data_IF_363918098143
#
_entry.id   IF_363918098143
#
_cell.length_a   1.000
_cell.length_b   1.000
_cell.length_c   1.000
_cell.angle_alpha   90.00
_cell.angle_beta   90.00
_cell.angle_gamma   90.00
#
_symmetry.space_group_name_H-M   'P 1'
#
loop_
_entity.id
_entity.type
_entity.pdbx_description
1 polymer ?
#
# COMPACT_ATOMS: atom_id res chain seq x y z
N UNK A 1 6.42 23.54 4.12
CA UNK A 1 5.51 23.14 4.81
C UNK A 1 5.37 21.95 6.38
N UNK A 2 4.69 22.12 7.26
CA UNK A 2 4.76 21.19 8.02
C UNK A 2 3.53 20.33 7.81
N UNK A 3 4.05 19.26 8.26
CA UNK A 3 3.01 17.46 8.20
C UNK A 3 2.85 17.38 9.43
N UNK A 4 1.35 17.24 9.24
CA UNK A 4 1.05 16.21 10.26
C UNK A 4 -0.14 15.03 10.00
N UNK A 5 0.30 13.75 11.20
CA UNK A 5 -0.27 12.95 11.28
C UNK A 5 -1.83 13.35 11.79
N UNK A 6 -2.85 12.75 11.61
CA UNK A 6 -4.45 12.75 12.10
C UNK A 6 -5.69 12.04 11.57
N UNK A 7 -6.59 11.38 12.56
CA UNK A 7 -7.75 10.77 11.60
C UNK A 7 -8.38 11.45 10.81
N UNK A 8 -8.82 10.39 10.04
CA UNK A 8 -9.66 10.99 9.25
C UNK A 8 -11.28 10.20 9.16
N UNK A 9 -12.23 11.11 8.64
CA UNK A 9 -13.27 10.31 8.41
C UNK A 9 -13.40 9.49 7.41
N UNK A 10 -14.69 8.52 7.58
CA UNK A 10 -14.80 7.55 6.79
C UNK A 10 -15.22 7.71 4.97
N UNK A 11 -16.37 8.77 5.08
CA UNK A 11 -16.62 9.30 3.74
C UNK A 11 -15.61 10.10 2.55
N UNK A 12 -14.89 10.73 3.11
CA UNK A 12 -13.77 11.02 2.05
C UNK A 12 -12.64 10.51 1.94
N UNK A 13 -12.49 9.00 2.64
CA UNK A 13 -11.43 8.29 2.42
C UNK A 13 -12.27 7.39 1.15
N UNK A 14 -13.62 7.03 1.58
CA UNK A 14 -14.53 5.82 0.50
C UNK A 14 -14.87 6.40 -1.03
N UNK A 15 -14.75 7.51 -1.12
CA UNK A 15 -14.63 8.75 -2.27
C UNK A 15 -13.76 8.44 -2.25
N UNK A 16 -12.54 8.94 -2.29
CA UNK A 16 -10.93 8.81 -2.81
C UNK A 16 -10.71 7.27 -3.65
N UNK A 17 -10.58 6.08 -2.64
CA UNK A 17 -10.64 4.81 -2.73
C UNK A 17 -11.36 4.53 -3.85
N UNK A 18 -12.82 4.68 -4.18
CA UNK A 18 -13.56 4.27 -4.92
C UNK A 18 -13.84 5.18 -6.29
N UNK A 19 -12.95 6.29 -6.04
CA UNK A 19 -12.90 7.57 -7.57
C UNK A 19 -11.41 7.02 -7.82
N UNK A 20 -10.33 6.57 -7.31
CA UNK A 20 -8.83 6.63 -8.12
C UNK A 20 -8.26 5.11 -7.58
N UNK A 21 -9.14 4.36 -7.51
CA UNK A 21 -9.11 2.76 -7.56
C UNK A 21 -9.35 2.17 -8.70
N UNK A 22 -10.43 3.34 -9.85
CA UNK A 22 -11.09 2.18 -10.58
C UNK A 22 -10.42 1.91 -11.88
N UNK A 23 -9.32 1.82 -11.86
CA UNK A 23 -7.89 1.19 -12.36
C UNK A 23 -7.65 -0.17 -12.43
N UNK A 24 -7.96 -1.13 -12.24
CA UNK A 24 -7.66 -2.40 -12.97
C UNK A 24 -6.66 -2.89 -11.96
N UNK A 25 -6.46 -3.24 -10.79
CA UNK A 25 -5.10 -3.72 -9.96
C UNK A 25 -5.67 -4.92 -9.17
N UNK A 26 -5.17 -6.33 -9.01
CA UNK A 26 -6.50 -7.01 -8.33
C UNK A 26 -6.35 -7.64 -7.15
N UNK A 27 -5.34 -6.64 -6.61
CA UNK A 27 -5.43 -6.58 -4.75
C UNK A 27 -6.16 -4.96 -4.82
N UNK A 28 -5.98 -3.68 -5.23
CA UNK A 28 -7.06 -2.82 -5.64
C UNK A 28 -8.48 -3.05 -5.71
N UNK A 29 -8.68 -4.15 -6.47
CA UNK A 29 -9.90 -4.96 -6.50
C UNK A 29 -10.64 -5.35 -6.01
N UNK A 30 -10.20 -6.17 -5.06
CA UNK A 30 -10.29 -6.88 -3.52
C UNK A 30 -10.63 -6.38 -2.45
N UNK A 31 -10.06 -4.47 -2.35
CA UNK A 31 -10.01 -3.52 -1.58
C UNK A 31 -11.87 -3.25 -1.40
N UNK A 32 -12.60 -3.13 -3.12
CA UNK A 32 -13.68 -2.33 -2.77
C UNK A 32 -14.45 -3.60 -2.49
N UNK A 33 -14.40 -4.37 -1.94
CA UNK A 33 -15.18 -5.79 -1.72
C UNK A 33 -15.39 -5.51 0.22
N UNK A 34 -14.36 -4.47 0.97
CA UNK A 34 -14.29 -4.04 2.10
C UNK A 34 -15.34 -3.18 3.03
N UNK A 35 -16.03 -3.19 3.86
CA UNK A 35 -16.32 -2.16 4.63
C UNK A 35 -15.56 -0.80 4.53
N UNK A 36 -15.02 -0.09 4.23
CA UNK A 36 -14.05 0.68 4.27
C UNK A 36 -14.48 1.94 4.99
N UNK A 37 -16.34 1.99 4.88
CA UNK A 37 -16.32 3.26 5.99
C UNK A 37 -16.05 2.67 7.60
N UNK A 38 -16.62 1.69 7.81
CA UNK A 38 -16.19 0.93 9.29
C UNK A 38 -14.73 0.89 9.75
N UNK A 39 -14.23 0.98 8.93
CA UNK A 39 -12.55 0.93 9.35
C UNK A 39 -11.98 2.43 9.80
N UNK A 40 -10.97 2.39 10.80
CA UNK A 40 -10.15 3.10 11.36
C UNK A 40 -8.68 3.58 10.66
N UNK A 41 -8.94 4.99 10.14
CA UNK A 41 -8.35 5.79 9.46
C UNK A 41 -7.71 6.59 9.74
N UNK A 42 -5.74 6.58 8.93
CA UNK A 42 -5.10 7.45 9.67
C UNK A 42 -4.46 8.01 8.32
N UNK A 43 -4.05 9.83 8.19
CA UNK A 43 -3.73 10.19 6.90
C UNK A 43 -2.40 11.02 7.70
N UNK A 44 -1.38 10.78 6.77
CA UNK A 44 -0.32 12.27 6.70
C UNK A 44 -0.08 13.06 5.58
N UNK A 45 -0.48 14.27 5.30
CA UNK A 45 0.03 15.18 4.80
C UNK A 45 0.15 16.66 5.13
N UNK A 46 0.35 17.01 3.81
CA UNK A 46 0.63 18.68 4.08
C UNK A 46 -0.87 19.77 5.46
N UNK A 47 -0.13 20.40 6.25
CA UNK A 47 -1.50 20.75 7.13
C UNK A 47 -2.10 21.44 6.39
N UNK A 48 -1.89 22.36 4.89
CA UNK A 48 -3.03 23.34 4.69
C UNK A 48 -3.65 22.28 3.38
N UNK A 49 -3.56 20.92 3.48
CA UNK A 49 -4.77 20.08 2.56
C UNK A 49 -5.26 19.08 2.67
N UNK A 50 -6.30 19.43 4.35
CA UNK A 50 -6.79 18.04 4.88
C UNK A 50 -7.95 17.39 3.70
N UNK A 51 -7.40 16.14 3.56
CA UNK A 51 -8.73 15.75 2.77
C UNK A 51 -10.03 15.89 3.96
N UNK A 52 -10.40 17.11 3.56
CA UNK A 52 -11.95 17.63 4.28
C UNK A 52 -13.01 17.58 3.57
N UNK A 53 -13.22 17.69 2.10
CA UNK A 53 -13.88 17.98 1.14
C UNK A 53 -13.28 17.29 -0.06
N UNK A 54 -14.06 17.49 -0.96
CA UNK A 54 -14.15 17.15 -2.35
C UNK A 54 -13.59 17.60 -3.20
N UNK A 55 -12.68 18.87 -2.61
CA UNK A 55 -12.46 20.09 -3.48
C UNK A 55 -10.67 19.96 -4.00
N UNK A 56 -10.29 18.52 -3.35
CA UNK A 56 -8.65 18.86 -3.17
C UNK A 56 -7.75 18.05 -4.22
N UNK A 57 -8.28 17.40 -5.04
CA UNK A 57 -7.72 16.96 -6.56
C UNK A 57 -6.66 18.24 -7.27
N UNK A 58 -5.79 18.48 -7.41
CA UNK A 58 -5.31 19.42 -7.94
C UNK A 58 -4.11 19.80 -8.24
N UNK A 59 -2.81 18.84 -8.51
CA UNK A 59 -2.50 19.07 -9.54
C UNK A 59 -0.97 19.57 -8.61
N UNK A 60 0.32 18.71 -8.38
CA UNK A 60 2.14 19.18 -8.27
C UNK A 60 2.32 18.06 -7.98
N UNK A 61 3.76 17.78 -9.14
CA UNK A 61 4.32 16.54 -8.80
C UNK A 61 5.65 17.17 -9.09
N UNK A 62 5.63 17.15 -7.07
CA UNK A 62 6.95 17.30 -7.03
C UNK A 62 7.65 16.22 -5.63
N UNK A 63 8.81 15.61 -5.17
CA UNK A 63 9.27 14.66 -4.90
C UNK A 63 8.59 15.12 -2.90
N UNK A 64 7.79 15.05 -2.44
CA UNK A 64 7.63 14.98 -0.77
C UNK A 64 7.94 14.21 0.32
N UNK A 65 9.85 14.53 0.09
CA UNK A 65 10.20 13.46 1.15
C UNK A 65 9.79 13.07 2.55
N UNK A 66 8.85 14.36 3.09
CA UNK A 66 8.25 14.50 4.16
C UNK A 66 7.24 13.06 4.58
N UNK A 67 6.23 12.90 3.86
CA UNK A 67 5.27 12.21 3.76
C UNK A 67 5.78 10.40 3.30
N UNK A 68 6.99 10.52 2.65
CA UNK A 68 7.43 8.94 2.43
C UNK A 68 8.11 8.57 3.27
N UNK A 69 8.66 9.63 4.25
CA UNK A 69 9.57 9.31 5.34
C UNK A 69 8.27 8.63 6.46
N UNK A 70 7.61 9.49 6.82
CA UNK A 70 6.63 9.06 7.89
C UNK A 70 5.74 7.54 7.16
N UNK A 71 5.78 7.46 5.84
CA UNK A 71 4.78 5.87 5.26
C UNK A 71 5.81 4.70 5.62
N UNK A 72 7.07 4.93 5.29
CA UNK A 72 8.27 4.32 5.65
C UNK A 72 8.36 4.13 7.00
N UNK A 73 8.19 5.00 7.88
CA UNK A 73 8.29 4.55 9.10
C UNK A 73 7.29 4.06 9.71
N UNK A 74 6.08 4.29 9.63
CA UNK A 74 4.70 3.82 9.72
C UNK A 74 4.56 2.37 9.73
N UNK A 75 4.96 1.94 7.87
CA UNK A 75 4.91 0.72 7.28
C UNK A 75 5.61 -0.64 8.54
N UNK A 76 6.88 0.05 8.42
CA UNK A 76 8.01 -0.75 9.43
C UNK A 76 7.07 -0.87 10.52
N UNK A 77 6.94 0.09 11.57
CA UNK A 77 5.62 -0.02 12.98
C UNK A 77 5.01 -0.92 12.60
N UNK A 78 4.19 -1.19 11.63
CA UNK A 78 2.94 -1.94 11.14
C UNK A 78 2.83 -3.72 10.90
N UNK A 79 4.45 -3.69 10.42
CA UNK A 79 4.78 -5.05 9.94
C UNK A 79 5.10 -5.37 11.33
N UNK A 80 5.89 -4.51 12.26
CA UNK A 80 6.84 -4.84 13.42
C UNK A 80 5.98 -5.36 14.62
N UNK A 81 4.52 -5.39 14.31
CA UNK A 81 3.49 -5.15 15.60
C UNK A 81 3.23 -7.01 15.69
N UNK A 82 3.62 -7.67 14.27
CA UNK A 82 3.52 -9.57 14.67
C UNK A 82 4.98 -10.05 13.40
N UNK A 83 5.43 -11.05 14.40
CA UNK A 83 6.32 -11.90 13.04
C UNK A 83 5.97 -12.33 11.91
N UNK A 84 4.61 -12.76 11.79
CA UNK A 84 3.83 -12.92 10.51
C UNK A 84 3.49 -11.36 9.43
N UNK A 85 3.11 -10.32 10.40
CA UNK A 85 3.43 -9.70 9.23
C UNK A 85 4.30 -9.56 8.17
N UNK A 86 3.57 -9.31 7.05
CA UNK A 86 4.57 -8.66 5.63
C UNK A 86 3.63 -7.65 4.91
N UNK A 87 3.87 -6.48 4.24
CA UNK A 87 3.65 -5.60 3.47
C UNK A 87 3.84 -6.13 1.66
N UNK A 88 2.84 -6.15 1.48
CA UNK A 88 2.53 -6.15 -0.01
C UNK A 88 2.34 -4.91 -0.72
N UNK A 89 3.15 -4.41 -1.68
CA UNK A 89 2.93 -3.40 -2.58
C UNK A 89 2.80 -3.47 -4.21
N UNK A 90 1.74 -3.26 -4.10
CA UNK A 90 1.42 -3.51 -5.94
C UNK A 90 1.95 -2.85 -6.80
N UNK A 91 2.68 -3.20 -7.88
CA UNK A 91 3.27 -2.37 -9.31
C UNK A 91 2.08 -2.13 -10.04
N UNK A 92 1.76 -0.58 -9.96
CA UNK A 92 1.00 -0.29 -10.98
C UNK A 92 1.52 -0.44 -12.36
N UNK A 93 2.75 0.16 -12.61
CA UNK A 93 3.32 0.52 -13.82
C UNK A 93 4.13 -0.77 -15.10
N UNK A 94 4.14 -1.78 -13.98
CA UNK A 94 4.96 -2.53 -14.52
C UNK A 94 4.21 -4.23 -14.41
N UNK A 95 4.75 -5.33 -15.35
CA UNK A 95 3.93 -6.05 -15.42
C UNK A 95 5.32 -7.67 -15.64
N UNK A 96 5.17 -8.95 -15.44
CA UNK A 96 6.21 -9.67 -15.85
C UNK A 96 6.93 -10.02 -16.35
N UNK A 97 6.43 -8.80 -17.89
CA UNK A 97 7.87 -9.06 -18.88
C UNK A 97 8.29 -7.75 -18.89
N UNK A 98 8.35 -6.64 -18.14
CA UNK A 98 9.50 -5.69 -17.70
C UNK A 98 10.53 -5.91 -17.06
N UNK A 99 11.94 -5.84 -17.97
CA UNK A 99 13.08 -5.90 -17.55
C UNK A 99 13.62 -5.20 -16.32
N UNK A 100 12.94 -4.61 -15.96
CA UNK A 100 13.59 -3.85 -14.58
C UNK A 100 13.22 -4.83 -13.48
N UNK A 101 12.18 -5.55 -13.84
CA UNK A 101 11.78 -6.69 -12.03
C UNK A 101 12.59 -7.48 -11.90
N UNK A 102 13.77 -8.32 -13.10
CA UNK A 102 15.08 -9.25 -12.89
C UNK A 102 15.85 -8.82 -12.11
N UNK A 103 15.69 -7.40 -11.62
CA UNK A 103 16.91 -7.07 -10.98
C UNK A 103 16.47 -6.76 -9.21
N UNK A 104 15.29 -6.79 -9.06
CA UNK A 104 14.92 -6.34 -7.57
C UNK A 104 15.71 -7.40 -6.81
N UNK A 105 16.23 -7.10 -5.77
CA UNK A 105 17.40 -7.83 -5.01
C UNK A 105 16.48 -8.88 -3.62
N UNK A 106 15.31 -7.97 -3.41
CA UNK A 106 14.24 -8.70 -2.43
C UNK A 106 13.58 -9.09 -3.23
N UNK A 107 12.43 -9.74 -2.65
CA UNK A 107 11.52 -10.76 -2.28
C UNK A 107 10.47 -9.99 -3.71
N UNK A 108 9.85 -11.02 -4.45
CA UNK A 108 8.88 -10.36 -5.84
C UNK A 108 7.40 -11.29 -5.57
N UNK A 109 6.26 -11.22 -5.65
CA UNK A 109 5.55 -12.11 -5.98
C UNK A 109 4.55 -11.79 -6.94
N UNK A 110 4.46 -12.71 -7.88
CA UNK A 110 3.41 -12.25 -9.21
C UNK A 110 2.10 -13.03 -9.25
N UNK A 111 0.90 -12.80 -9.65
CA UNK A 111 -0.46 -12.89 -9.92
C UNK A 111 -1.28 -12.54 -11.09
N UNK A 112 -1.54 -13.01 -11.80
CA UNK A 112 -1.90 -12.52 -13.22
C UNK A 112 -1.22 -11.68 -13.75
N UNK A 113 -0.09 -11.87 -13.78
CA UNK A 113 1.07 -10.74 -14.86
C UNK A 113 1.42 -9.89 -14.03
N UNK A 114 0.60 -9.54 -12.81
CA UNK A 114 0.98 -8.38 -11.72
C UNK A 114 1.64 -8.55 -10.88
N UNK A 115 2.44 -7.55 -10.11
CA UNK A 115 3.77 -7.81 -9.35
C UNK A 115 3.53 -7.39 -8.50
N UNK A 116 4.20 -7.98 -6.97
CA UNK A 116 3.99 -7.58 -5.19
C UNK A 116 5.31 -7.70 -4.97
N UNK A 117 5.92 -6.16 -4.70
CA UNK A 117 6.49 -6.71 -3.85
C UNK A 117 6.96 -6.51 -2.22
N UNK A 118 7.52 -7.51 -1.92
CA UNK A 118 7.53 -8.02 -0.52
C UNK A 118 8.20 -7.34 0.40
N UNK A 119 7.61 -6.75 1.37
CA UNK A 119 8.89 -6.33 2.87
C UNK A 119 7.85 -7.31 3.81
N UNK A 120 9.05 -7.77 4.29
CA UNK A 120 8.88 -9.09 5.22
C UNK A 120 9.57 -8.75 6.94
N UNK A 121 9.12 -8.72 8.21
CA UNK A 121 9.23 -8.20 9.24
C UNK A 121 10.70 -8.56 9.51
N UNK A 122 11.30 -9.57 8.81
CA UNK A 122 12.73 -9.86 8.93
C UNK A 122 13.90 -8.93 8.35
N UNK A 123 13.32 -8.32 7.66
CA UNK A 123 13.87 -7.33 6.86
C UNK A 123 13.41 -6.21 6.61
N UNK A 124 12.23 -5.73 7.29
CA UNK A 124 11.35 -4.18 7.13
C UNK A 124 12.69 -2.69 7.45
N UNK A 125 13.31 -2.19 6.42
CA UNK A 125 14.03 -1.46 6.76
C UNK A 125 13.32 -0.43 5.35
N UNK A 126 14.15 0.89 6.35
CA UNK A 126 13.41 2.48 5.64
C UNK A 126 13.64 2.17 4.12
N UNK A 127 15.11 1.76 3.51
CA UNK A 127 15.58 1.57 2.17
C UNK A 127 14.74 0.26 1.13
N UNK A 128 14.40 -0.61 2.06
CA UNK A 128 13.67 -1.71 1.76
C UNK A 128 12.05 -1.28 1.31
N UNK A 129 11.48 -0.75 2.20
CA UNK A 129 10.08 -0.30 2.64
C UNK A 129 10.26 1.18 1.08
N UNK A 130 10.84 1.57 0.81
CA UNK A 130 11.45 3.07 -0.22
C UNK A 130 11.47 2.58 -1.25
N UNK A 131 12.26 1.55 -1.40
CA UNK A 131 11.90 1.18 -2.81
C UNK A 131 11.04 0.10 -3.42
N UNK A 132 10.14 -0.86 -2.33
CA UNK A 132 9.26 -1.18 -2.79
C UNK A 132 7.96 -0.47 -2.70
N UNK A 133 8.22 0.78 -2.37
CA UNK A 133 6.88 1.69 -2.44
C UNK A 133 7.15 2.34 -3.71
N UNK A 134 7.66 2.39 -4.14
CA UNK A 134 8.02 3.47 -5.75
C UNK A 134 9.37 4.41 -6.16
N UNK A 135 10.28 4.52 -5.07
CA UNK A 135 10.72 5.57 -4.58
C UNK A 135 12.31 5.53 -5.84
N UNK A 136 12.00 4.59 -6.62
CA UNK A 136 13.05 4.23 -7.77
C UNK A 136 12.51 4.19 -9.31
N UNK A 137 11.03 5.18 -8.96
CA UNK A 137 10.66 5.36 -10.48
C UNK A 137 9.97 4.19 -10.95
N UNK A 138 9.10 3.67 -9.95
CA UNK A 138 8.07 2.80 -10.18
C UNK A 138 6.87 2.87 -9.60
N UNK A 139 5.84 3.08 -10.10
CA UNK A 139 4.69 3.61 -9.65
C UNK A 139 3.89 4.83 -9.29
N UNK A 140 3.54 5.62 -9.68
CA UNK A 140 3.16 6.85 -9.58
C UNK A 140 1.59 6.44 -8.18
N UNK A 141 1.19 5.61 -7.91
CA UNK A 141 0.36 5.04 -7.15
C UNK A 141 0.18 3.62 -6.22
N UNK A 142 1.01 3.75 -5.39
CA UNK A 142 2.18 2.75 -4.44
C UNK A 142 0.21 2.14 -3.60
N UNK A 143 -0.74 1.48 -4.33
CA UNK A 143 -1.40 0.77 -3.47
C UNK A 143 -0.73 -0.16 -2.38
N UNK A 144 -0.80 -0.30 -1.29
CA UNK A 144 0.01 -1.81 -0.37
C UNK A 144 -0.91 -2.06 0.32
N UNK A 145 -0.89 -3.01 1.29
CA UNK A 145 -1.56 -3.58 2.06
C UNK A 145 -0.17 -4.43 3.18
N UNK A 146 -0.85 -4.27 4.54
CA UNK A 146 -0.11 -5.38 5.39
C UNK A 146 -1.11 -6.42 5.33
N UNK A 147 -0.77 -7.60 5.06
CA UNK A 147 -1.56 -8.93 5.42
C UNK A 147 -0.73 -9.43 6.69
N UNK A 148 -1.58 -10.49 7.87
CA UNK A 148 -1.11 -10.98 8.63
C UNK A 148 -0.81 -12.91 8.45
N UNK A 149 0.13 -12.97 7.10
CA UNK A 149 0.53 -14.31 7.19
C UNK A 149 -0.22 -15.35 8.12
N UNK A 150 -0.57 -16.31 8.30
CA UNK A 150 -0.73 -17.32 9.09
C UNK A 150 0.32 -18.29 9.15
N UNK A 151 0.61 -19.15 10.44
CA UNK A 151 1.69 -20.61 10.72
C UNK A 151 1.22 -21.23 9.88
N UNK A 152 1.93 -21.15 8.58
CA UNK A 152 2.33 -22.66 7.69
C UNK A 152 2.08 -22.23 6.20
N UNK A 153 1.70 -20.85 5.69
CA UNK A 153 1.53 -20.39 4.56
C UNK A 153 3.44 -19.82 4.02
N UNK A 154 3.52 -20.74 3.29
CA UNK A 154 5.26 -20.30 3.01
C UNK A 154 5.07 -19.65 1.70
N UNK A 155 5.07 -18.03 1.62
CA UNK A 155 5.28 -17.57 0.32
C UNK A 155 6.87 -17.65 -0.39
N UNK A 156 6.56 -18.44 -1.69
CA UNK A 156 8.26 -17.99 -2.35
C UNK A 156 9.10 -16.76 -2.21
N UNK A 157 10.16 -16.72 -2.21
CA UNK A 157 10.78 -15.86 -2.47
C UNK A 157 10.77 -14.87 -3.49
N UNK A 158 10.42 -15.56 -4.66
CA UNK A 158 10.34 -14.63 -5.73
C UNK A 158 9.36 -15.72 -6.88
N UNK A 159 8.70 -15.42 -7.52
CA UNK A 159 7.52 -15.79 -8.27
C UNK A 159 6.54 -16.14 -8.53
N UNK A 160 5.40 -16.88 -9.21
CA UNK A 160 3.71 -16.58 -9.08
C UNK A 160 3.36 -17.71 -8.04
N UNK A 161 2.38 -16.88 -7.41
CA UNK A 161 1.08 -17.55 -6.74
C UNK A 161 0.06 -17.84 -7.50
N UNK A 162 -0.37 -18.62 -6.80
CA UNK A 162 -2.07 -19.62 -6.86
C UNK A 162 -2.87 -18.66 -6.69
N UNK A 163 -4.00 -18.76 -7.56
CA UNK A 163 -5.33 -17.93 -6.80
C UNK A 163 -5.92 -18.31 -4.79
N UNK A 164 -5.53 -19.53 -4.86
CA UNK A 164 -5.72 -19.64 -3.48
C UNK A 164 -5.12 -19.27 -2.59
N UNK A 165 -3.65 -18.94 -2.98
CA UNK A 165 -2.97 -18.26 -2.17
C UNK A 165 -3.10 -16.77 -2.18
N UNK A 166 -3.22 -15.70 -3.23
CA UNK A 166 -3.65 -14.73 -3.55
C UNK A 166 -4.97 -14.25 -2.65
N UNK A 167 -6.51 -15.61 -2.87
CA UNK A 167 -7.38 -15.34 -2.18
C UNK A 167 -7.36 -15.06 -0.55
N UNK A 168 -6.27 -15.90 -0.24
CA UNK A 168 -6.18 -16.20 1.54
C UNK A 168 -4.92 -15.28 1.71
N UNK A 169 -4.41 -13.81 0.94
CA UNK A 169 -3.44 -12.73 1.65
C UNK A 169 -4.10 -11.68 1.15
N UNK A 170 -5.64 -11.47 0.27
CA UNK A 170 -6.84 -11.19 0.90
C UNK A 170 -7.31 -10.96 1.85
N UNK A 171 -7.75 -12.24 2.06
CA UNK A 171 -8.83 -12.27 3.53
C UNK A 171 -7.57 -12.18 4.82
N UNK A 172 -6.07 -12.01 4.75
CA UNK A 172 -5.62 -12.05 5.44
C UNK A 172 -5.27 -10.16 6.01
N UNK A 173 -5.74 -9.30 5.35
CA UNK A 173 -5.33 -7.89 4.99
C UNK A 173 -5.73 -7.55 6.52
N UNK A 174 -4.68 -6.52 7.21
CA UNK A 174 -4.57 -6.01 8.62
C UNK A 174 -5.26 -4.32 7.99
N UNK A 175 -4.31 -4.11 7.06
CA UNK A 175 -4.10 -2.86 6.88
C UNK A 175 -3.55 -2.81 5.35
N UNK A 176 -4.53 -1.39 4.71
CA UNK A 176 -4.57 -0.54 3.29
C UNK A 176 -3.53 0.87 3.34
N UNK A 177 -2.70 0.96 2.85
CA UNK A 177 -1.72 1.93 2.44
C UNK A 177 -2.34 2.33 0.95
N UNK A 178 -2.22 3.38 1.08
CA UNK A 178 -2.56 4.74 -0.29
C UNK A 178 -1.67 5.80 -0.78
N UNK A 179 -0.67 6.13 -1.29
CA UNK A 179 -0.66 7.11 -2.08
C UNK A 179 -2.03 8.09 -2.05
N UNK A 180 -1.88 9.63 -1.41
CA UNK A 180 -3.09 10.61 -1.48
C UNK A 180 -2.89 11.68 -2.00
N UNK A 181 -3.46 12.61 -2.06
CA UNK A 181 -2.93 14.04 -2.52
C UNK A 181 -2.32 14.70 -3.20
N UNK A 182 -1.93 13.73 -4.70
CA UNK A 182 -1.48 13.93 -5.70
C UNK A 182 0.61 13.80 -5.36
N UNK A 183 0.41 12.88 -4.56
CA UNK A 183 1.23 12.00 -3.87
C UNK A 183 2.41 13.28 -2.63
N UNK A 184 1.46 13.97 -2.25
CA UNK A 184 1.90 15.03 -0.80
C UNK A 184 1.33 14.17 0.25
N UNK A 185 0.53 13.09 0.21
CA UNK A 185 0.37 12.05 1.46
C UNK A 185 0.09 11.19 1.24
N UNK A 186 -0.46 10.47 2.58
CA UNK A 186 -0.23 8.86 2.83
C UNK A 186 -1.81 8.75 3.14
N UNK A 187 -2.33 7.50 3.22
CA UNK A 187 -3.82 7.02 4.11
C UNK A 187 -3.60 5.51 4.36
N UNK A 188 -3.44 5.28 5.63
CA UNK A 188 -3.30 3.83 6.25
C UNK A 188 -4.57 3.45 7.02
N UNK A 189 -5.27 2.74 6.36
CA UNK A 189 -6.77 2.12 7.04
C UNK A 189 -6.17 0.81 7.52
N UNK A 190 -6.98 0.31 8.77
CA UNK A 190 -6.99 -0.37 9.46
C UNK A 190 -8.64 -1.33 9.16
N UNK A 191 -8.15 -2.03 8.24
CA UNK A 191 -9.27 -3.63 8.11
C UNK A 191 -10.47 -4.26 9.70
N UNK A 192 -11.29 -3.69 9.58
CA UNK A 192 -12.33 -4.62 10.96
C UNK A 192 -12.17 -6.40 10.22
N UNK A 193 -11.94 -7.23 11.40
CA UNK A 193 -12.08 -8.16 11.21
C UNK A 193 -13.49 -8.67 11.07
N UNK A 194 -14.32 -9.23 10.73
CA UNK A 194 -15.64 -10.01 10.68
C UNK A 194 -15.69 -10.41 11.70
#
# INVERSE_FOLDING_TARGET
MAFKERQITGDAVNKYIRENLNEVLPLSRALLDFDIESTDKITFCEEDYPLESENSYGGWLYKNTGACEWAYNKVIELIGNKSSNIALFEDCDRRIHHKSIINYKYGYLTFNDWIYYIVGNKDATQDHVRIALGDTGVGWFSTGVIVNCPEGLILPEKGAITNETFDFLVQSIEHLIFGAFDLEGYIICTVPKG
#
